data_IF_428060221982
#
_entry.id   IF_428060221982
#
_cell.length_a   1.000
_cell.length_b   1.000
_cell.length_c   1.000
_cell.angle_alpha   90.00
_cell.angle_beta   90.00
_cell.angle_gamma   90.00
#
_symmetry.space_group_name_H-M   'P 1'
#
loop_
_entity.id
_entity.type
_entity.pdbx_description
1 polymer ?
#
# COMPACT_ATOMS: atom_id res chain seq x y z
N UNK A 1 94.99 44.95 110.94
CA UNK A 1 93.53 44.13 110.48
C UNK A 1 92.84 44.85 109.66
N UNK A 2 92.03 45.64 110.44
CA UNK A 2 90.83 46.71 109.92
C UNK A 2 91.36 47.14 108.35
N UNK A 3 92.39 47.47 108.05
CA UNK A 3 92.89 47.75 107.00
C UNK A 3 92.28 47.11 105.42
N UNK A 4 92.66 45.47 106.03
CA UNK A 4 92.45 44.42 105.13
C UNK A 4 91.36 44.50 104.99
N UNK A 5 90.23 44.20 106.16
CA UNK A 5 88.75 44.42 106.03
C UNK A 5 87.82 44.96 104.49
N UNK A 6 88.62 46.50 105.18
CA UNK A 6 87.86 47.36 103.67
C UNK A 6 88.28 47.08 102.32
N UNK A 7 89.77 46.11 102.44
CA UNK A 7 90.16 46.26 100.88
C UNK A 7 89.52 45.00 100.28
N UNK A 8 88.97 43.93 101.21
CA UNK A 8 88.22 42.97 100.65
C UNK A 8 86.82 43.47 100.84
N UNK A 9 86.32 44.19 101.37
CA UNK A 9 84.62 44.76 101.12
C UNK A 9 84.72 45.64 100.16
N UNK A 10 85.52 46.41 99.81
CA UNK A 10 85.69 47.22 98.32
C UNK A 10 86.00 47.15 97.66
N UNK A 11 86.93 45.75 97.20
CA UNK A 11 87.13 44.45 96.48
C UNK A 11 85.96 43.24 96.00
N UNK A 12 85.11 43.07 97.34
CA UNK A 12 83.91 42.71 96.93
C UNK A 12 82.57 43.04 96.61
N UNK A 13 82.61 44.75 96.67
CA UNK A 13 81.98 45.89 96.45
C UNK A 13 81.98 46.16 94.87
N UNK A 14 83.49 46.39 94.16
CA UNK A 14 83.57 46.74 93.05
C UNK A 14 83.30 45.34 92.26
N UNK A 15 83.77 44.33 92.85
CA UNK A 15 83.25 42.94 91.54
C UNK A 15 82.04 42.78 91.89
N UNK A 16 81.50 43.22 92.60
CA UNK A 16 79.65 42.81 92.71
C UNK A 16 78.58 43.96 91.34
N UNK A 17 79.58 45.15 91.66
CA UNK A 17 78.84 46.05 90.73
C UNK A 17 79.38 46.06 89.12
N UNK A 18 80.46 45.56 88.99
CA UNK A 18 80.82 45.31 87.46
C UNK A 18 80.27 44.13 86.74
N UNK A 19 79.24 43.26 87.56
CA UNK A 19 78.57 42.16 87.16
C UNK A 19 77.18 42.44 86.37
N UNK A 20 76.81 43.57 86.70
CA UNK A 20 75.32 44.24 86.49
C UNK A 20 75.17 44.87 85.58
N UNK A 21 76.27 44.74 84.23
CA UNK A 21 76.19 45.30 83.24
C UNK A 21 75.40 44.71 82.12
N UNK A 22 75.32 43.46 82.56
CA UNK A 22 74.29 42.87 81.66
C UNK A 22 73.06 43.72 81.07
N UNK A 23 73.43 44.09 79.67
CA UNK A 23 72.68 44.66 78.12
C UNK A 23 71.29 43.90 78.36
N UNK A 24 70.48 43.66 78.92
CA UNK A 24 69.24 43.26 78.71
C UNK A 24 68.77 43.93 77.24
N UNK A 25 69.10 42.36 76.59
CA UNK A 25 68.84 42.31 74.85
C UNK A 25 68.13 41.06 74.73
N UNK A 26 66.72 40.75 75.18
CA UNK A 26 66.14 39.78 74.43
C UNK A 26 66.39 39.08 73.11
N UNK A 27 66.78 38.06 73.07
CA UNK A 27 67.74 37.53 71.61
C UNK A 27 66.78 37.70 70.66
N UNK A 28 67.05 38.11 69.59
CA UNK A 28 65.89 38.29 68.64
C UNK A 28 65.33 37.12 67.91
N UNK A 29 66.12 35.86 68.00
CA UNK A 29 65.23 34.82 67.40
C UNK A 29 64.40 34.27 68.61
N UNK A 30 64.69 34.41 69.60
CA UNK A 30 63.72 34.19 70.52
C UNK A 30 62.86 35.24 70.92
N UNK A 31 62.54 36.43 70.18
CA UNK A 31 61.67 37.45 70.37
C UNK A 31 60.87 37.25 68.91
N UNK A 32 61.41 36.62 68.19
CA UNK A 32 60.72 36.59 66.30
C UNK A 32 60.01 34.81 66.81
N UNK A 33 60.28 34.19 67.44
CA UNK A 33 60.21 33.11 67.68
C UNK A 33 58.85 32.97 68.20
N UNK A 34 58.47 33.50 69.55
CA UNK A 34 57.90 33.62 70.19
C UNK A 34 56.42 33.96 70.26
N UNK A 35 56.69 35.50 69.49
CA UNK A 35 55.60 36.48 68.42
C UNK A 35 54.70 35.58 67.29
N UNK A 36 56.06 34.71 66.56
CA UNK A 36 55.36 34.09 65.49
C UNK A 36 54.46 32.72 65.85
N UNK A 37 54.80 32.30 66.62
CA UNK A 37 54.07 31.31 67.19
C UNK A 37 52.80 31.14 68.04
N UNK A 38 52.80 32.80 68.32
CA UNK A 38 51.77 33.11 69.33
C UNK A 38 51.75 32.77 70.65
N UNK A 39 52.99 32.13 71.13
CA UNK A 39 53.35 31.86 72.54
C UNK A 39 53.49 33.10 73.31
N UNK A 40 53.27 32.90 74.80
CA UNK A 40 53.13 33.70 76.05
C UNK A 40 54.13 34.71 76.07
N UNK A 41 53.86 35.92 75.51
CA UNK A 41 54.92 37.16 75.88
C UNK A 41 55.36 37.52 77.25
N UNK A 42 54.48 36.55 78.35
CA UNK A 42 55.23 37.09 79.93
C UNK A 42 55.74 36.97 80.50
N UNK A 43 56.64 35.98 79.89
CA UNK A 43 58.25 35.75 80.38
C UNK A 43 59.15 36.52 79.66
N UNK A 44 58.75 37.33 78.44
CA UNK A 44 59.48 38.14 78.21
C UNK A 44 59.52 39.62 78.50
N UNK A 45 57.92 39.52 79.03
CA UNK A 45 57.71 40.96 79.34
C UNK A 45 57.69 41.12 81.01
N UNK A 46 57.61 40.26 81.45
CA UNK A 46 57.83 40.23 83.46
C UNK A 46 59.57 40.95 83.59
N UNK A 47 60.03 40.12 83.25
CA UNK A 47 62.01 40.30 83.44
C UNK A 47 62.04 41.42 82.66
N UNK A 48 61.70 42.08 81.88
CA UNK A 48 61.43 43.62 81.54
C UNK A 48 61.08 44.33 82.53
N UNK A 49 60.42 44.20 83.21
CA UNK A 49 59.84 45.47 84.44
C UNK A 49 60.46 45.36 85.60
N UNK A 50 60.66 43.96 85.89
CA UNK A 50 61.40 43.23 87.23
C UNK A 50 63.40 44.07 87.22
N UNK A 51 63.81 44.31 85.65
CA UNK A 51 65.03 45.09 85.67
C UNK A 51 65.19 45.95 85.53
N UNK A 52 63.80 46.99 85.69
CA UNK A 52 63.35 48.27 85.39
C UNK A 52 63.90 49.13 84.21
N UNK A 53 63.99 48.49 83.35
CA UNK A 53 64.06 48.63 81.46
C UNK A 53 63.29 48.51 80.67
N UNK A 54 61.79 48.83 81.01
CA UNK A 54 60.65 48.24 80.10
C UNK A 54 61.10 49.39 78.64
N UNK A 55 61.14 50.02 78.77
CA UNK A 55 61.30 51.25 77.51
C UNK A 55 62.46 50.65 76.69
N UNK A 56 63.97 49.79 76.97
CA UNK A 56 64.45 49.25 76.23
C UNK A 56 63.88 48.26 75.20
N UNK A 57 62.71 47.18 76.15
CA UNK A 57 61.51 46.05 75.67
C UNK A 57 61.14 46.77 74.32
N UNK A 58 60.28 48.18 74.71
CA UNK A 58 59.47 48.66 73.71
C UNK A 58 60.19 49.14 72.69
N UNK A 59 61.11 49.26 72.77
CA UNK A 59 62.20 49.86 71.90
C UNK A 59 62.42 48.76 70.79
N UNK A 60 63.05 47.77 71.12
CA UNK A 60 63.31 46.54 70.60
C UNK A 60 62.10 45.69 69.95
N UNK A 61 61.21 46.27 70.94
CA UNK A 61 59.91 45.85 69.70
C UNK A 61 59.52 46.26 68.65
N UNK A 62 59.23 47.89 69.22
CA UNK A 62 59.23 48.77 67.41
C UNK A 62 59.71 48.64 66.62
N UNK A 63 61.30 48.62 66.94
CA UNK A 63 62.37 47.85 66.23
C UNK A 63 62.32 46.42 65.08
N UNK A 64 61.38 45.50 65.85
CA UNK A 64 61.04 44.20 65.46
C UNK A 64 59.61 44.29 64.23
N UNK A 65 59.07 45.16 64.72
CA UNK A 65 57.96 45.27 64.24
C UNK A 65 58.04 46.36 62.89
N UNK A 66 58.99 47.28 62.73
CA UNK A 66 59.49 47.98 61.60
C UNK A 66 59.91 46.96 61.04
N UNK A 67 61.20 45.96 61.21
CA UNK A 67 61.95 45.39 60.29
C UNK A 67 60.79 44.14 59.88
N UNK A 68 59.88 43.43 60.84
CA UNK A 68 58.57 42.47 59.75
C UNK A 68 58.04 43.38 58.94
N UNK A 69 57.82 44.87 58.97
CA UNK A 69 57.29 45.89 58.21
C UNK A 69 57.75 45.75 56.80
N UNK A 70 59.03 45.68 56.58
CA UNK A 70 60.05 45.95 55.98
C UNK A 70 60.14 44.26 55.29
N UNK A 71 60.55 43.25 56.02
CA UNK A 71 59.72 41.70 55.04
C UNK A 71 58.64 41.91 54.60
N UNK A 72 57.53 41.84 55.19
CA UNK A 72 56.34 42.17 54.02
C UNK A 72 56.52 42.64 52.85
N UNK A 73 57.19 44.28 52.92
CA UNK A 73 56.83 44.94 51.97
C UNK A 73 57.70 44.16 50.88
N UNK A 74 59.04 43.67 51.33
CA UNK A 74 59.85 43.20 50.20
C UNK A 74 59.45 42.05 49.75
N UNK A 75 58.07 41.12 50.84
CA UNK A 75 58.29 39.57 49.97
C UNK A 75 57.05 40.35 48.70
N UNK A 76 55.90 41.38 49.50
CA UNK A 76 54.94 42.24 48.67
C UNK A 76 55.71 42.61 46.69
N UNK A 77 56.71 43.16 47.14
CA UNK A 77 57.51 43.73 46.03
C UNK A 77 58.13 42.74 45.28
N UNK A 78 58.64 41.48 45.93
CA UNK A 78 58.98 40.32 45.15
C UNK A 78 58.15 39.44 44.36
N UNK A 79 56.92 39.57 45.05
CA UNK A 79 55.84 38.74 44.20
C UNK A 79 54.52 39.40 43.50
N UNK A 80 54.63 41.15 43.71
CA UNK A 80 53.46 41.73 42.71
C UNK A 80 53.30 41.65 41.67
N UNK A 81 54.68 41.22 40.64
CA UNK A 81 54.90 41.00 39.17
C UNK A 81 53.72 39.46 38.93
N UNK A 82 53.85 38.35 40.15
CA UNK A 82 53.50 37.43 39.45
C UNK A 82 52.51 37.69 39.65
N UNK A 83 51.23 38.16 40.98
CA UNK A 83 50.58 38.80 41.40
C UNK A 83 49.45 39.44 40.26
N UNK A 84 50.09 40.41 39.90
CA UNK A 84 49.33 40.99 38.60
C UNK A 84 49.30 40.13 36.87
N UNK A 85 50.15 39.60 36.66
CA UNK A 85 50.22 38.48 35.89
C UNK A 85 48.52 37.37 35.65
N UNK A 86 48.90 36.88 37.59
CA UNK A 86 47.47 36.05 37.29
C UNK A 86 46.69 36.27 37.58
N UNK A 87 46.24 37.55 37.89
CA UNK A 87 44.75 38.58 37.59
C UNK A 87 44.55 38.59 35.91
N UNK A 88 45.72 39.18 35.35
CA UNK A 88 45.25 39.20 33.94
C UNK A 88 45.33 38.13 33.31
N UNK A 89 45.54 36.86 33.79
CA UNK A 89 45.01 35.56 33.31
C UNK A 89 43.79 35.35 33.48
N UNK A 90 43.45 35.34 34.49
CA UNK A 90 42.10 35.02 35.26
C UNK A 90 40.70 36.09 34.20
N UNK A 91 41.09 37.46 34.42
CA UNK A 91 40.56 38.09 33.13
C UNK A 91 40.51 37.63 31.66
N UNK A 92 41.75 37.16 31.25
CA UNK A 92 41.55 36.53 29.91
C UNK A 92 40.67 35.57 30.20
N UNK A 93 40.58 34.17 30.74
CA UNK A 93 39.66 33.41 30.95
C UNK A 93 38.34 34.09 31.28
N UNK A 94 37.78 34.74 31.68
CA UNK A 94 36.52 35.40 32.00
C UNK A 94 36.48 35.87 30.09
N UNK A 95 36.86 36.47 29.51
CA UNK A 95 36.67 36.71 28.52
C UNK A 95 36.19 35.66 27.70
N UNK A 96 36.79 34.66 27.33
CA UNK A 96 37.03 33.46 26.24
C UNK A 96 35.98 32.85 26.83
N UNK A 97 35.64 33.08 28.27
CA UNK A 97 34.46 32.10 28.49
C UNK A 97 33.28 32.97 28.17
N UNK A 98 32.82 34.22 27.98
CA UNK A 98 32.18 34.80 27.98
C UNK A 98 31.80 34.73 26.07
N UNK A 99 32.86 34.84 25.38
CA UNK A 99 32.66 34.41 23.96
C UNK A 99 32.20 33.21 23.68
N UNK A 100 32.77 32.16 24.24
CA UNK A 100 32.59 30.64 24.95
C UNK A 100 30.72 30.56 24.90
N UNK A 101 30.02 31.35 25.87
CA UNK A 101 28.80 31.65 26.44
C UNK A 101 28.14 32.26 24.61
N UNK A 102 28.83 33.88 24.43
CA UNK A 102 28.09 33.52 23.17
C UNK A 102 28.02 32.54 22.33
N UNK A 103 29.22 32.22 21.51
CA UNK A 103 28.97 31.29 20.65
C UNK A 103 27.84 29.84 20.56
N UNK A 104 27.90 29.87 22.28
CA UNK A 104 27.08 28.14 22.30
C UNK A 104 25.06 28.87 22.04
N UNK A 105 24.91 30.22 22.68
CA UNK A 105 23.83 31.01 22.57
C UNK A 105 23.45 30.71 21.44
N UNK A 106 24.40 31.60 20.65
CA UNK A 106 24.48 31.31 18.88
C UNK A 106 24.15 30.26 18.32
N UNK A 107 24.73 29.28 18.12
CA UNK A 107 24.66 27.89 17.75
C UNK A 107 23.74 27.05 18.26
N UNK A 108 22.91 27.36 19.24
CA UNK A 108 22.03 26.94 19.86
C UNK A 108 20.75 27.29 19.51
N UNK A 109 20.71 28.94 18.95
CA UNK A 109 19.24 29.68 17.97
C UNK A 109 19.53 28.96 16.74
N UNK A 110 21.02 28.82 16.18
CA UNK A 110 20.53 28.17 14.66
C UNK A 110 20.54 27.04 14.94
N UNK A 111 20.49 26.21 15.29
CA UNK A 111 19.61 24.59 15.24
C UNK A 111 18.26 24.84 15.71
N UNK A 112 17.82 25.71 16.75
CA UNK A 112 16.08 25.53 16.60
C UNK A 112 16.05 26.19 15.57
N UNK A 113 16.27 27.08 14.79
CA UNK A 113 16.14 27.15 13.50
C UNK A 113 15.53 26.51 12.51
N UNK A 114 17.12 25.69 12.43
CA UNK A 114 16.52 24.87 11.63
C UNK A 114 16.33 23.19 11.59
N UNK A 115 15.96 22.93 12.87
CA UNK A 115 15.70 22.04 13.42
C UNK A 115 13.88 22.53 13.29
N UNK A 116 13.16 23.97 13.44
CA UNK A 116 12.04 24.33 13.48
C UNK A 116 11.68 24.30 11.86
N UNK A 117 12.63 24.16 11.24
CA UNK A 117 12.34 24.28 9.93
C UNK A 117 12.13 23.71 9.23
N UNK A 118 12.75 21.86 10.17
CA UNK A 118 12.64 20.80 9.55
C UNK A 118 11.34 20.12 9.68
N UNK A 119 11.29 20.81 11.16
CA UNK A 119 9.60 20.19 11.69
C UNK A 119 8.40 20.62 10.72
N UNK A 120 8.72 21.87 10.54
CA UNK A 120 7.30 22.71 9.85
C UNK A 120 7.28 21.33 8.04
N UNK A 121 8.69 21.34 7.67
CA UNK A 121 8.86 20.21 5.97
C UNK A 121 8.23 18.98 6.74
N UNK A 122 8.35 18.60 7.70
CA UNK A 122 8.02 17.21 8.32
C UNK A 122 6.64 17.05 8.51
N UNK A 123 5.79 18.36 8.80
CA UNK A 123 4.30 17.89 9.25
C UNK A 123 3.52 18.43 7.46
N UNK A 124 4.21 18.98 6.47
CA UNK A 124 3.80 19.18 5.04
C UNK A 124 4.05 17.80 4.78
N UNK A 125 5.12 17.09 4.97
CA UNK A 125 4.71 15.81 4.63
C UNK A 125 3.91 14.94 4.73
N UNK A 126 3.85 15.01 6.17
CA UNK A 126 2.84 14.20 6.78
C UNK A 126 1.13 14.60 6.26
N UNK A 127 1.02 15.72 6.21
CA UNK A 127 -0.17 16.01 5.64
C UNK A 127 0.17 15.62 3.88
N UNK A 128 0.77 15.66 3.54
CA UNK A 128 0.95 15.36 1.58
C UNK A 128 0.25 13.61 1.57
N UNK A 129 1.16 13.12 2.27
CA UNK A 129 0.76 11.32 2.83
C UNK A 129 -0.86 11.00 3.11
N UNK A 130 -1.32 12.32 3.41
CA UNK A 130 -2.71 11.54 4.06
C UNK A 130 -3.16 12.22 2.67
N UNK A 131 -3.22 12.80 2.25
CA UNK A 131 -3.46 13.34 0.91
C UNK A 131 -3.61 12.26 -0.53
N UNK A 132 -2.26 11.38 -0.31
CA UNK A 132 -1.94 10.72 -1.39
C UNK A 132 -2.84 9.61 -1.19
N UNK A 133 -2.69 9.36 0.28
CA UNK A 133 -3.86 7.90 0.73
C UNK A 133 -5.21 7.93 0.41
N UNK A 134 -5.51 9.42 0.22
CA UNK A 134 -7.22 9.32 0.69
C UNK A 134 -7.21 9.71 -1.02
N UNK A 135 -6.49 9.99 -1.97
CA UNK A 135 -6.41 10.01 -3.04
C UNK A 135 -6.37 8.43 -4.13
N UNK A 136 -5.54 8.18 -2.95
CA UNK A 136 -5.58 6.30 -3.66
C UNK A 136 -6.55 5.75 -3.42
N UNK A 137 -7.11 6.10 -2.55
CA UNK A 137 -8.39 5.22 -2.07
C UNK A 137 -9.85 5.55 -2.81
N UNK A 138 -9.52 6.91 -3.46
CA UNK A 138 -10.49 7.09 -3.74
C UNK A 138 -10.43 6.98 -5.83
N UNK A 139 -9.42 7.12 -5.89
CA UNK A 139 -9.26 5.34 -7.42
C UNK A 139 -9.31 4.35 -7.28
N UNK A 140 -9.24 3.76 -6.15
CA UNK A 140 -9.50 2.27 -6.29
C UNK A 140 -11.43 2.51 -6.01
N UNK A 141 -11.83 3.46 -5.36
CA UNK A 141 -12.80 3.64 -5.55
C UNK A 141 -13.83 3.77 -6.97
N UNK A 142 -13.21 4.68 -7.72
CA UNK A 142 -13.28 5.06 -9.21
C UNK A 142 -13.54 4.13 -9.76
N UNK A 143 -12.30 3.04 -9.81
CA UNK A 143 -12.23 1.87 -10.48
C UNK A 143 -13.37 0.94 -10.68
N UNK A 144 -13.43 0.73 -9.30
CA UNK A 144 -14.95 0.02 -8.92
C UNK A 144 -15.85 0.74 -9.77
N UNK A 145 -16.12 1.83 -9.65
CA UNK A 145 -17.20 2.39 -10.27
C UNK A 145 -17.07 2.73 -12.07
N UNK A 146 -16.15 2.58 -12.15
CA UNK A 146 -15.89 2.46 -13.79
C UNK A 146 -16.22 0.68 -14.05
N UNK A 147 -15.72 0.35 -13.56
CA UNK A 147 -16.00 -1.60 -13.85
C UNK A 147 -17.45 -1.88 -14.34
N UNK A 148 -18.32 -1.56 -13.32
CA UNK A 148 -19.85 -1.58 -12.85
C UNK A 148 -20.43 -0.67 -14.20
N UNK A 149 -19.87 0.34 -14.86
CA UNK A 149 -20.58 1.39 -16.11
C UNK A 149 -19.85 0.66 -17.29
N UNK A 150 -18.61 0.39 -17.05
CA UNK A 150 -18.08 -0.67 -18.52
C UNK A 150 -19.24 -2.03 -18.69
N UNK A 151 -19.54 -2.52 -17.47
CA UNK A 151 -20.57 -3.96 -17.64
C UNK A 151 -21.57 -3.18 -18.16
N UNK A 152 -22.54 -2.35 -17.67
CA UNK A 152 -23.89 -1.60 -18.20
C UNK A 152 -23.78 -1.26 -19.60
N UNK A 153 -22.23 -0.46 -20.39
CA UNK A 153 -22.13 -0.41 -21.51
C UNK A 153 -22.29 -1.43 -22.38
N UNK A 154 -21.33 -2.49 -21.84
CA UNK A 154 -21.82 -3.71 -22.54
C UNK A 154 -23.24 -4.30 -22.42
N UNK A 155 -23.70 -4.14 -21.54
CA UNK A 155 -25.70 -4.60 -21.77
C UNK A 155 -26.03 -4.04 -22.86
N UNK A 156 -26.26 -3.05 -23.01
CA UNK A 156 -26.29 -2.15 -24.01
C UNK A 156 -26.10 -2.28 -25.16
N UNK A 157 -24.97 -3.15 -25.66
CA UNK A 157 -24.10 -3.37 -26.85
C UNK A 157 -24.58 -4.64 -27.10
N UNK A 158 -24.95 -5.38 -26.36
CA UNK A 158 -25.54 -6.99 -26.70
C UNK A 158 -26.74 -6.76 -26.71
N UNK A 159 -27.46 -5.85 -26.27
CA UNK A 159 -28.70 -5.48 -26.81
C UNK A 159 -28.84 -5.43 -28.12
N UNK A 160 -28.37 -4.19 -28.76
CA UNK A 160 -28.27 -3.64 -29.53
C UNK A 160 -27.68 -4.54 -30.78
N UNK A 161 -26.93 -5.39 -30.39
CA UNK A 161 -26.45 -6.89 -31.57
C UNK A 161 -27.41 -8.09 -31.33
N UNK A 162 -28.95 -8.33 -30.80
CA UNK A 162 -29.25 -8.59 -30.33
C UNK A 162 -29.30 -10.43 -29.99
N UNK A 163 -28.23 -10.03 -29.03
CA UNK A 163 -27.51 -11.05 -28.04
C UNK A 163 -28.22 -11.18 -26.96
N UNK A 164 -29.80 -11.69 -27.10
CA UNK A 164 -30.16 -11.57 -25.73
C UNK A 164 -30.16 -12.04 -24.41
N UNK A 165 -29.43 -13.52 -24.68
CA UNK A 165 -28.90 -14.09 -23.80
C UNK A 165 -27.71 -13.49 -23.10
N UNK A 166 -27.03 -13.18 -23.66
CA UNK A 166 -25.57 -12.66 -23.33
C UNK A 166 -25.90 -11.33 -22.50
N UNK A 167 -26.72 -10.53 -22.66
CA UNK A 167 -27.22 -9.17 -22.15
C UNK A 167 -27.61 -9.51 -20.86
N UNK A 168 -28.69 -10.99 -20.61
CA UNK A 168 -29.07 -10.91 -19.53
C UNK A 168 -27.77 -11.62 -18.55
N UNK A 169 -27.20 -12.47 -19.04
CA UNK A 169 -25.98 -13.19 -18.34
C UNK A 169 -24.87 -11.84 -17.44
N UNK A 170 -24.82 -11.46 -18.17
CA UNK A 170 -23.96 -10.04 -18.10
C UNK A 170 -25.24 -9.13 -17.08
N UNK A 171 -25.82 -9.03 -17.09
CA UNK A 171 -26.82 -8.32 -16.19
C UNK A 171 -26.95 -8.61 -14.78
N UNK A 172 -27.07 -10.58 -14.60
CA UNK A 172 -27.47 -11.50 -13.79
C UNK A 172 -25.49 -10.83 -13.12
N UNK A 173 -24.47 -10.69 -13.89
CA UNK A 173 -23.36 -10.90 -13.18
C UNK A 173 -23.28 -9.29 -12.46
N UNK A 174 -23.84 -8.24 -12.65
CA UNK A 174 -23.44 -7.31 -12.09
C UNK A 174 -24.20 -7.21 -10.98
N UNK A 175 -25.86 -7.65 -10.78
CA UNK A 175 -26.42 -8.07 -9.72
C UNK A 175 -26.14 -8.37 -8.74
N UNK A 176 -25.12 -9.98 -8.52
CA UNK A 176 -24.75 -10.70 -7.98
C UNK A 176 -23.15 -10.31 -7.21
N UNK A 177 -22.45 -10.08 -8.38
CA UNK A 177 -20.68 -9.37 -8.23
C UNK A 177 -20.87 -8.27 -7.68
N UNK A 178 -21.38 -7.07 -8.72
CA UNK A 178 -21.24 -5.52 -8.25
C UNK A 178 -21.84 -5.17 -7.33
N UNK A 179 -23.47 -5.26 -7.49
CA UNK A 179 -24.29 -3.76 -6.64
C UNK A 179 -23.57 -4.28 -4.98
N UNK A 180 -23.72 -5.02 -4.24
CA UNK A 180 -23.12 -4.86 -3.35
C UNK A 180 -21.57 -4.06 -3.29
N UNK A 181 -20.91 -3.71 -3.89
CA UNK A 181 -19.27 -3.88 -4.13
C UNK A 181 -19.39 -1.96 -4.67
N UNK A 182 -20.53 -1.23 -5.13
CA UNK A 182 -20.71 -0.12 -5.03
C UNK A 182 -20.36 0.82 -4.29
N UNK A 183 -19.14 1.67 -4.30
CA UNK A 183 -19.57 2.98 -3.46
C UNK A 183 -19.86 4.35 -3.44
N UNK A 184 -20.87 4.13 -4.56
CA UNK A 184 -21.70 5.66 -4.62
C UNK A 184 -22.91 5.17 -4.90
N UNK A 185 -23.54 5.71 -3.43
CA UNK A 185 -25.23 5.79 -3.19
C UNK A 185 -26.20 5.94 -4.78
N UNK A 186 -25.61 7.03 -5.13
CA UNK A 186 -26.66 7.06 -6.74
C UNK A 186 -26.43 6.61 -7.21
N UNK A 187 -24.70 5.98 -8.08
CA UNK A 187 -24.90 5.21 -9.26
C UNK A 187 -25.07 3.65 -8.65
N UNK A 188 -25.01 2.75 -7.22
CA UNK A 188 -26.07 2.11 -6.54
C UNK A 188 -27.37 1.72 -6.80
N UNK A 189 -28.24 2.73 -6.57
CA UNK A 189 -29.63 2.74 -6.78
C UNK A 189 -29.89 3.09 -8.51
N UNK A 190 -28.93 3.97 -9.23
CA UNK A 190 -29.29 3.87 -10.68
C UNK A 190 -29.22 2.29 -10.96
N UNK A 191 -28.13 1.59 -10.89
CA UNK A 191 -28.44 0.52 -11.75
C UNK A 191 -29.00 -0.95 -10.77
N UNK A 192 -29.33 -0.26 -8.91
CA UNK A 192 -31.07 -1.51 -9.11
C UNK A 192 -32.08 -1.15 -9.67
N UNK A 193 -32.37 0.41 -9.87
CA UNK A 193 -33.94 0.44 -10.43
C UNK A 193 -33.54 0.07 -12.28
N UNK A 194 -32.34 0.22 -12.75
CA UNK A 194 -32.52 0.12 -14.13
C UNK A 194 -31.97 -1.55 -14.27
N UNK A 195 -31.80 -2.30 -13.67
CA UNK A 195 -31.79 -3.91 -14.29
C UNK A 195 -32.83 -4.42 -14.42
N UNK A 196 -34.19 -4.21 -13.04
CA UNK A 196 -35.77 -4.77 -13.62
C UNK A 196 -35.93 -4.02 -15.27
N UNK A 197 -35.97 -2.73 -15.11
CA UNK A 197 -36.64 -1.78 -16.81
C UNK A 197 -35.49 -2.54 -17.73
N UNK A 198 -34.56 -3.15 -17.85
CA UNK A 198 -33.42 -3.57 -19.21
C UNK A 198 -34.22 -5.13 -18.90
N UNK A 199 -34.54 -5.78 -18.30
CA UNK A 199 -34.79 -7.10 -17.99
C UNK A 199 -36.37 -7.10 -18.62
N UNK A 200 -36.98 -5.92 -18.53
CA UNK A 200 -38.58 -5.96 -19.11
C UNK A 200 -38.20 -5.54 -20.58
N UNK A 201 -37.56 -4.90 -21.12
CA UNK A 201 -37.17 -4.79 -22.68
C UNK A 201 -36.69 -5.68 -23.13
N UNK A 202 -35.68 -6.24 -22.64
CA UNK A 202 -35.54 -7.22 -23.43
C UNK A 202 -36.42 -8.79 -23.76
N UNK A 203 -37.01 -8.85 -22.43
CA UNK A 203 -38.28 -9.55 -22.49
C UNK A 203 -39.40 -9.35 -23.58
N UNK A 204 -39.78 -8.00 -23.73
CA UNK A 204 -40.60 -7.49 -24.55
C UNK A 204 -39.98 -7.56 -26.43
N UNK A 205 -38.54 -7.25 -26.26
CA UNK A 205 -38.03 -7.63 -27.85
C UNK A 205 -38.18 -8.93 -27.85
N UNK A 206 -37.98 -10.05 -27.27
CA UNK A 206 -37.79 -11.54 -26.96
C UNK A 206 -39.05 -12.35 -27.40
N UNK A 207 -40.06 -11.45 -26.45
CA UNK A 207 -41.69 -11.84 -27.44
C UNK A 207 -42.03 -11.64 -28.02
N UNK A 208 -41.78 -10.01 -28.87
CA UNK A 208 -41.96 -10.05 -30.09
C UNK A 208 -41.44 -10.25 -31.22
N UNK A 209 -39.72 -10.84 -31.27
CA UNK A 209 -39.35 -11.64 -32.31
C UNK A 209 -40.03 -12.86 -32.43
N UNK A 210 -40.22 -13.62 -31.14
CA UNK A 210 -40.93 -14.98 -31.16
C UNK A 210 -42.34 -15.12 -31.68
N UNK A 211 -43.35 -14.10 -31.37
CA UNK A 211 -44.59 -14.18 -32.18
C UNK A 211 -44.18 -13.74 -33.86
N UNK A 212 -43.63 -12.89 -33.68
CA UNK A 212 -43.20 -12.63 -35.12
C UNK A 212 -42.61 -13.90 -36.28
N UNK A 213 -41.92 -14.88 -35.16
CA UNK A 213 -41.86 -15.96 -36.01
C UNK A 213 -42.39 -16.68 -35.95
N UNK A 214 -43.94 -16.84 -35.07
CA UNK A 214 -44.84 -17.86 -34.80
C UNK A 214 -45.78 -17.86 -36.17
N UNK A 215 -45.93 -16.23 -36.62
CA UNK A 215 -46.70 -15.85 -37.67
C UNK A 215 -46.36 -16.29 -39.01
N UNK A 216 -44.70 -15.90 -39.16
CA UNK A 216 -43.73 -16.25 -40.21
C UNK A 216 -44.11 -17.96 -40.45
N UNK A 217 -43.89 -18.93 -39.50
CA UNK A 217 -43.72 -20.39 -39.71
C UNK A 217 -45.18 -21.08 -39.35
N UNK A 218 -46.11 -20.30 -39.46
CA UNK A 218 -47.43 -20.76 -39.69
C UNK A 218 -47.82 -20.67 -41.07
N UNK A 219 -47.12 -19.27 -41.80
CA UNK A 219 -47.18 -19.06 -43.73
C UNK A 219 -46.68 -20.17 -44.30
N UNK A 220 -45.01 -20.36 -44.05
CA UNK A 220 -44.56 -21.22 -44.32
C UNK A 220 -45.15 -22.73 -44.06
N UNK A 221 -45.65 -23.46 -43.13
CA UNK A 221 -46.16 -24.86 -42.56
C UNK A 221 -47.34 -24.54 -43.74
N UNK A 222 -48.02 -24.09 -43.78
CA UNK A 222 -49.15 -23.85 -45.08
C UNK A 222 -48.50 -24.58 -46.16
N UNK A 223 -47.70 -23.86 -46.87
CA UNK A 223 -47.12 -24.00 -48.51
C UNK A 223 -46.73 -25.55 -48.04
N UNK A 224 -45.44 -25.11 -47.18
CA UNK A 224 -45.32 -26.99 -46.73
C UNK A 224 -46.27 -27.99 -46.77
N UNK A 225 -47.36 -27.75 -46.10
CA UNK A 225 -48.77 -28.58 -46.54
C UNK A 225 -49.24 -28.97 -48.13
N UNK A 226 -49.69 -27.20 -48.17
CA UNK A 226 -49.77 -27.67 -49.89
C UNK A 226 -49.42 -28.36 -50.89
N UNK A 227 -47.72 -28.23 -50.79
CA UNK A 227 -47.31 -29.07 -51.70
C UNK A 227 -46.98 -30.95 -50.97
N UNK A 228 -46.93 -31.00 -49.78
CA UNK A 228 -46.82 -32.25 -49.59
C UNK A 228 -48.54 -32.79 -49.62
N UNK A 229 -49.44 -31.93 -50.07
CA UNK A 229 -50.46 -32.64 -50.28
C UNK A 229 -51.06 -33.43 -51.62
N UNK A 230 -50.22 -32.27 -52.76
CA UNK A 230 -49.98 -32.14 -53.90
C UNK A 230 -49.04 -33.44 -54.13
N UNK A 231 -47.74 -33.49 -54.08
CA UNK A 231 -47.17 -34.73 -53.99
C UNK A 231 -48.41 -36.15 -53.69
N UNK A 232 -48.69 -36.14 -52.69
CA UNK A 232 -49.31 -37.16 -51.65
C UNK A 232 -50.54 -37.90 -53.29
N UNK A 233 -51.10 -36.59 -54.00
CA UNK A 233 -52.31 -36.57 -54.76
C UNK A 233 -51.43 -37.14 -55.90
N UNK A 234 -50.76 -36.51 -56.74
CA UNK A 234 -49.84 -37.03 -57.57
C UNK A 234 -49.20 -38.64 -57.33
N UNK A 235 -49.10 -38.95 -56.51
CA UNK A 235 -48.57 -40.43 -56.10
C UNK A 235 -49.84 -41.04 -56.36
N UNK A 236 -50.72 -41.14 -56.05
CA UNK A 236 -51.75 -41.67 -55.68
C UNK A 236 -52.50 -41.87 -56.86
N UNK A 237 -52.68 -40.78 -57.81
CA UNK A 237 -53.01 -40.50 -59.04
C UNK A 237 -52.03 -41.39 -59.81
N UNK A 238 -50.85 -41.73 -59.89
CA UNK A 238 -49.96 -42.30 -60.81
C UNK A 238 -50.47 -43.89 -60.31
N UNK A 239 -50.18 -44.51 -59.08
CA UNK A 239 -51.08 -45.51 -58.77
C UNK A 239 -52.73 -46.23 -58.96
N UNK A 240 -53.21 -44.95 -58.81
CA UNK A 240 -54.28 -45.55 -60.29
C UNK A 240 -54.10 -45.60 -61.40
N UNK A 241 -53.50 -44.18 -62.22
CA UNK A 241 -53.42 -44.95 -63.81
C UNK A 241 -52.26 -46.27 -64.42
N UNK A 242 -51.44 -46.21 -63.35
CA UNK A 242 -51.07 -47.70 -63.09
C UNK A 242 -51.63 -48.73 -62.86
N UNK A 243 -52.95 -48.99 -62.05
CA UNK A 243 -53.99 -50.03 -61.83
C UNK A 243 -54.56 -50.16 -62.99
N UNK A 244 -55.14 -49.06 -63.46
CA UNK A 244 -56.00 -48.84 -64.92
C UNK A 244 -55.40 -49.00 -65.66
N UNK A 245 -54.10 -49.02 -66.28
CA UNK A 245 -53.57 -49.68 -67.52
C UNK A 245 -53.15 -51.31 -66.98
N UNK A 246 -52.91 -52.06 -65.64
CA UNK A 246 -52.92 -53.23 -65.39
C UNK A 246 -54.49 -53.97 -65.74
N UNK A 247 -55.32 -52.75 -65.46
CA UNK A 247 -56.68 -53.53 -65.47
C UNK A 247 -57.09 -53.51 -67.23
N UNK A 248 -56.51 -52.48 -68.09
CA UNK A 248 -56.92 -52.60 -69.45
C UNK A 248 -55.62 -53.55 -70.36
N UNK A 249 -54.57 -53.82 -69.92
CA UNK A 249 -53.81 -55.14 -69.94
C UNK A 249 -53.98 -56.41 -69.27
N UNK A 250 -55.18 -56.31 -68.33
CA UNK A 250 -56.09 -57.54 -68.63
C UNK A 250 -57.63 -57.72 -69.12
N UNK A 251 -57.82 -56.54 -69.92
CA UNK A 251 -59.45 -56.85 -70.10
C UNK A 251 -59.39 -56.47 -72.04
N UNK A 252 -57.74 -56.19 -72.43
CA UNK A 252 -57.43 -56.41 -73.70
C UNK A 252 -57.41 -57.67 -73.88
N UNK A 253 -58.19 -58.33 -74.66
CA UNK A 253 -58.15 -59.71 -75.40
C UNK A 253 -57.19 -59.68 -76.09
N UNK A 254 -55.93 -59.97 -75.61
CA UNK A 254 -54.42 -60.74 -75.92
C UNK A 254 -55.23 -61.98 -76.41
N UNK A 255 -54.83 -62.29 -77.66
CA UNK A 255 -54.94 -63.57 -78.49
C UNK A 255 -53.52 -64.24 -78.11
N UNK A 256 -52.83 -63.71 -76.87
CA UNK A 256 -51.36 -64.33 -76.46
C UNK A 256 -51.25 -65.27 -75.53
N UNK A 257 -52.39 -65.65 -74.81
CA UNK A 257 -52.31 -66.56 -73.72
C UNK A 257 -52.18 -67.83 -73.74
N UNK A 258 -52.35 -68.15 -75.40
CA UNK A 258 -52.58 -69.57 -75.95
C UNK A 258 -51.36 -70.17 -76.87
N UNK A 259 -49.70 -69.47 -76.17
CA UNK A 259 -49.06 -69.97 -77.29
C UNK A 259 -47.44 -70.02 -76.48
N UNK A 260 -47.55 -70.66 -75.15
CA UNK A 260 -47.00 -70.85 -74.27
C UNK A 260 -47.13 -72.14 -73.15
N UNK A 261 -47.72 -72.86 -73.57
CA UNK A 261 -47.78 -73.95 -72.90
C UNK A 261 -48.09 -75.29 -74.34
N UNK A 262 -46.97 -75.72 -74.68
CA UNK A 262 -46.74 -76.89 -75.49
C UNK A 262 -44.95 -76.68 -76.13
N UNK A 263 -44.32 -77.63 -74.79
CA UNK A 263 -43.30 -78.38 -75.33
C UNK A 263 -42.55 -78.44 -76.65
N UNK A 264 -41.13 -79.24 -76.39
CA UNK A 264 -41.04 -79.83 -75.55
C UNK A 264 -39.10 -79.83 -75.31
N UNK A 265 -38.90 -80.37 -74.17
CA UNK A 265 -38.18 -80.89 -73.32
C UNK A 265 -36.60 -80.88 -73.84
N UNK A 266 -35.89 -80.46 -73.72
CA UNK A 266 -34.36 -81.37 -73.67
C UNK A 266 -33.31 -80.70 -74.11
N UNK A 267 -32.19 -80.09 -72.82
CA UNK A 267 -30.81 -81.17 -72.89
C UNK A 267 -30.03 -80.34 -71.73
N UNK A 268 -29.84 -81.10 -70.81
CA UNK A 268 -29.11 -81.06 -69.89
C UNK A 268 -27.54 -80.56 -70.14
N UNK A 269 -26.34 -80.00 -69.74
CA UNK A 269 -25.25 -80.02 -69.81
C UNK A 269 -24.82 -79.48 -68.28
N UNK A 270 -24.23 -80.30 -67.23
CA UNK A 270 -24.28 -80.25 -66.26
C UNK A 270 -22.50 -79.68 -65.48
N UNK A 271 -22.26 -78.98 -64.69
CA UNK A 271 -21.19 -79.22 -63.91
C UNK A 271 -19.63 -78.70 -64.12
N UNK A 272 -19.12 -78.10 -63.29
CA UNK A 272 -17.82 -77.95 -63.17
C UNK A 272 -17.27 -76.63 -63.17
N UNK A 273 -16.79 -76.10 -61.98
CA UNK A 273 -16.79 -76.05 -60.58
C UNK A 273 -14.55 -76.34 -60.43
N UNK A 274 -14.01 -75.06 -59.85
CA UNK A 274 -13.18 -74.78 -59.28
C UNK A 274 -12.93 -73.77 -59.00
N UNK A 275 -13.08 -73.26 -57.54
CA UNK A 275 -12.13 -73.30 -56.64
C UNK A 275 -10.56 -72.94 -56.47
N UNK A 276 -9.75 -71.95 -56.03
CA UNK A 276 -9.16 -72.01 -54.80
C UNK A 276 -9.07 -70.22 -54.22
N UNK A 277 -8.95 -70.32 -52.94
CA UNK A 277 -9.04 -70.89 -51.84
C UNK A 277 -8.36 -70.06 -50.88
N UNK A 278 -8.48 -70.13 -49.47
CA UNK A 278 -7.80 -69.36 -48.66
C UNK A 278 -7.80 -67.80 -48.27
N UNK A 279 -8.39 -66.90 -46.88
CA UNK A 279 -7.61 -67.41 -45.89
C UNK A 279 -9.22 -66.48 -45.39
N UNK A 280 -10.09 -67.29 -44.62
CA UNK A 280 -9.97 -67.81 -42.68
C UNK A 280 -9.73 -67.14 -41.55
N UNK A 281 -10.60 -66.87 -41.19
CA UNK A 281 -10.08 -66.18 -39.86
C UNK A 281 -11.32 -65.17 -38.89
N UNK A 282 -12.91 -66.03 -38.58
CA UNK A 282 -12.98 -66.04 -37.42
C UNK A 282 -13.15 -65.10 -36.71
N UNK A 283 -14.37 -64.55 -35.76
CA UNK A 283 -15.63 -65.60 -35.24
C UNK A 283 -16.96 -65.02 -35.45
N UNK A 284 -18.46 -65.32 -35.73
CA UNK A 284 -19.32 -66.18 -34.80
C UNK A 284 -19.37 -65.58 -33.75
N UNK A 285 -20.38 -64.97 -33.25
CA UNK A 285 -21.84 -65.83 -33.01
C UNK A 285 -22.47 -64.81 -33.05
N UNK A 286 -24.49 -63.97 -33.72
CA UNK A 286 -25.35 -64.95 -33.52
C UNK A 286 -26.18 -64.52 -32.54
N UNK A 287 -27.29 -64.44 -33.18
CA UNK A 287 -29.20 -64.04 -32.17
C UNK A 287 -29.79 -62.87 -32.13
N UNK A 288 -30.53 -62.46 -32.84
CA UNK A 288 -31.83 -63.52 -33.45
C UNK A 288 -33.01 -62.41 -33.78
N UNK A 289 -33.57 -62.41 -34.60
CA UNK A 289 -34.72 -62.27 -35.02
C UNK A 289 -35.54 -60.92 -33.88
N UNK A 290 -36.37 -59.79 -34.68
CA UNK A 290 -37.95 -59.69 -34.85
C UNK A 290 -37.84 -58.39 -35.81
N UNK A 291 -39.28 -58.33 -36.76
CA UNK A 291 -39.64 -57.59 -37.36
C UNK A 291 -40.33 -56.46 -36.14
N UNK A 292 -40.47 -55.49 -36.63
CA UNK A 292 -41.63 -54.18 -36.26
C UNK A 292 -41.17 -52.84 -36.70
N UNK A 293 -41.02 -52.00 -37.58
CA UNK A 293 -42.09 -51.14 -37.37
C UNK A 293 -42.52 -49.66 -36.77
N UNK A 294 -42.05 -48.73 -38.16
CA UNK A 294 -42.19 -47.20 -37.55
C UNK A 294 -41.47 -46.52 -37.40
N UNK A 295 -41.27 -45.23 -37.40
CA UNK A 295 -40.36 -43.72 -37.16
C UNK A 295 -39.03 -43.87 -37.67
N UNK A 296 -38.89 -42.99 -38.58
CA UNK A 296 -37.57 -42.30 -39.15
C UNK A 296 -38.05 -40.81 -39.06
N UNK A 297 -38.35 -40.00 -37.64
CA UNK A 297 -38.62 -38.82 -37.97
C UNK A 297 -37.48 -38.61 -38.06
N UNK A 298 -37.20 -37.29 -39.52
CA UNK A 298 -36.27 -36.39 -39.93
C UNK A 298 -36.17 -35.31 -38.45
N UNK A 299 -34.61 -34.84 -38.28
CA UNK A 299 -34.32 -34.09 -36.85
C UNK A 299 -34.66 -32.25 -37.35
N UNK A 300 -34.84 -31.42 -36.33
CA UNK A 300 -35.40 -30.41 -36.62
C UNK A 300 -33.62 -29.02 -37.26
N UNK A 301 -33.00 -29.88 -37.30
CA UNK A 301 -31.33 -29.34 -37.82
C UNK A 301 -31.44 -28.65 -39.22
N UNK A 302 -32.01 -29.18 -40.10
CA UNK A 302 -32.00 -28.94 -41.27
C UNK A 302 -32.50 -27.69 -41.76
N UNK A 303 -33.38 -27.20 -40.81
CA UNK A 303 -33.96 -25.91 -41.08
C UNK A 303 -33.53 -24.36 -40.99
N UNK A 304 -32.56 -24.58 -39.74
CA UNK A 304 -31.77 -23.48 -39.38
C UNK A 304 -31.01 -22.86 -40.30
N UNK A 305 -30.56 -23.69 -41.52
CA UNK A 305 -29.52 -22.85 -42.66
C UNK A 305 -29.73 -22.61 -43.50
N UNK A 306 -31.24 -21.95 -43.83
CA UNK A 306 -31.41 -21.75 -45.06
C UNK A 306 -32.36 -20.15 -45.48
N UNK A 307 -32.46 -19.45 -43.97
CA UNK A 307 -33.62 -18.63 -43.51
C UNK A 307 -32.86 -17.54 -42.75
N UNK A 308 -31.67 -16.68 -42.75
CA UNK A 308 -31.22 -16.38 -42.10
C UNK A 308 -30.06 -15.34 -42.86
N UNK A 309 -30.70 -14.72 -44.26
CA UNK A 309 -30.03 -13.94 -44.93
C UNK A 309 -31.13 -13.07 -45.17
N UNK A 310 -31.29 -11.50 -44.85
CA UNK A 310 -31.63 -10.79 -45.57
C UNK A 310 -33.05 -10.07 -44.34
N UNK A 311 -32.45 -9.09 -43.78
CA UNK A 311 -32.92 -7.52 -43.86
C UNK A 311 -32.18 -6.92 -42.90
N UNK A 312 -31.15 -6.12 -43.39
CA UNK A 312 -30.95 -4.83 -42.95
C UNK A 312 -31.77 -3.65 -42.55
N UNK A 313 -32.13 -2.96 -41.13
CA UNK A 313 -32.50 -2.16 -40.63
C UNK A 313 -32.13 -1.22 -39.91
N UNK A 314 -30.77 -0.89 -40.18
CA UNK A 314 -30.18 -0.11 -39.67
C UNK A 314 -31.36 1.67 -39.55
N UNK A 315 -31.35 2.52 -39.33
CA UNK A 315 -32.06 3.60 -38.58
C UNK A 315 -33.47 3.51 -38.26
N UNK A 316 -33.55 3.44 -37.01
CA UNK A 316 -34.55 4.55 -35.81
C UNK A 316 -34.42 4.08 -34.49
N UNK A 317 -33.11 4.11 -33.85
CA UNK A 317 -32.90 3.77 -32.48
C UNK A 317 -31.80 4.45 -31.30
N UNK A 318 -31.52 6.04 -32.23
CA UNK A 318 -30.46 6.92 -31.21
C UNK A 318 -31.68 7.87 -30.99
N UNK A 319 -32.52 8.03 -30.87
CA UNK A 319 -33.69 9.00 -30.31
C UNK A 319 -33.94 9.40 -29.15
N UNK A 320 -34.37 7.92 -28.15
CA UNK A 320 -34.40 7.75 -26.99
C UNK A 320 -33.49 7.32 -26.01
N UNK A 321 -33.00 7.10 -26.19
CA UNK A 321 -31.63 6.48 -24.84
C UNK A 321 -30.69 8.35 -24.83
N UNK A 322 -30.86 9.03 -26.68
CA UNK A 322 -29.86 9.98 -26.49
C UNK A 322 -30.35 11.05 -26.00
N UNK A 323 -31.77 11.22 -25.63
CA UNK A 323 -32.31 11.98 -24.77
C UNK A 323 -32.14 12.30 -23.23
N UNK A 324 -32.13 11.02 -22.27
CA UNK A 324 -31.54 10.66 -21.04
C UNK A 324 -29.88 10.85 -21.13
N UNK A 325 -28.89 10.66 -21.83
CA UNK A 325 -27.80 11.30 -21.48
C UNK A 325 -27.36 12.71 -21.84
N UNK A 326 -28.19 13.12 -22.74
CA UNK A 326 -28.52 14.70 -22.63
C UNK A 326 -28.64 15.43 -21.37
N UNK A 327 -29.59 14.77 -20.44
CA UNK A 327 -30.29 15.15 -19.39
C UNK A 327 -28.79 15.19 -18.09
N UNK A 328 -27.96 14.56 -18.46
CA UNK A 328 -27.15 13.99 -17.43
C UNK A 328 -26.02 15.01 -17.69
N UNK A 329 -25.59 16.11 -18.64
CA UNK A 329 -24.47 16.67 -19.03
C UNK A 329 -23.05 16.48 -19.41
N UNK A 330 -23.33 15.16 -20.39
CA UNK A 330 -21.91 14.14 -20.42
C UNK A 330 -21.60 14.43 -21.82
N UNK A 331 -22.54 15.13 -22.62
CA UNK A 331 -22.16 15.46 -23.89
C UNK A 331 -23.12 16.87 -24.45
N UNK A 332 -22.19 17.99 -25.19
CA UNK A 332 -22.55 18.48 -25.57
C UNK A 332 -22.87 18.60 -27.39
N UNK A 333 -24.46 19.19 -27.63
CA UNK A 333 -25.00 18.48 -29.14
C UNK A 333 -23.74 19.59 -30.08
N UNK A 334 -23.84 18.66 -31.75
CA UNK A 334 -23.34 19.52 -32.47
C UNK A 334 -24.84 19.72 -33.11
#
# INVERSE_FOLDING_TARGET
>A
MAAQLARLASRKRVTLEEKEQHQWVVDEATLSSVIANGEDVGPIIRPAFEMGKPEALLHQLRTFVKKKEVEIEELCKQHYEEFIHAVDELRYVLVDADELKHGLAMQNTEMQEVGSGLLHKLDELIQHNAIKTNLASALQLLKKCKTVVDLCAKVNEAIAADSYYQALKTLDAIERDHLRTIPSSALHVWVERGIPRCRAHIERKVNQEFNEWLVQIRETSQEIGRQAIGQAFSARQREVELGDRQRQAEEQPSLAVVQRLLLPRGRFLHCGGQNHAHCWGSHQASAGALRSDTRGFMTPALIKYHIWKGKDRRVEMLGECNSMLTALGVIQPA
#
